data_IF_892169540935
#
_entry.id   IF_892169540935
#
_cell.length_a   1.000
_cell.length_b   1.000
_cell.length_c   1.000
_cell.angle_alpha   90.00
_cell.angle_beta   90.00
_cell.angle_gamma   90.00
#
_symmetry.space_group_name_H-M   'P 1'
#
loop_
_entity.id
_entity.type
_entity.pdbx_description
1 polymer ?
#
# COMPACT_ATOMS: atom_id res chain seq x y z
N UNK A 1 -4.88 -7.27 19.71
CA UNK A 1 -3.99 -8.17 19.34
C UNK A 1 -3.03 -8.40 18.19
N UNK A 2 -1.53 -7.93 18.13
CA UNK A 2 -0.92 -8.21 17.15
C UNK A 2 -0.80 -9.52 16.88
N UNK A 3 -1.74 -9.85 15.89
CA UNK A 3 -1.27 -11.72 14.82
C UNK A 3 0.30 -11.14 14.82
N UNK A 4 0.99 -11.99 15.17
CA UNK A 4 2.27 -11.98 14.39
C UNK A 4 1.81 -12.80 12.70
N UNK A 5 1.84 -12.32 12.02
CA UNK A 5 1.67 -12.73 10.85
C UNK A 5 2.97 -13.32 10.19
N UNK A 6 2.94 -14.27 9.44
CA UNK A 6 4.18 -14.96 9.08
C UNK A 6 4.57 -14.20 7.33
N UNK A 7 5.31 -14.30 7.35
CA UNK A 7 6.24 -13.09 6.29
C UNK A 7 5.21 -14.05 4.87
N UNK A 8 5.15 -15.07 4.74
CA UNK A 8 4.43 -15.38 3.62
C UNK A 8 2.90 -14.42 3.37
N UNK A 9 2.51 -14.54 4.61
CA UNK A 9 0.97 -13.80 4.74
C UNK A 9 1.03 -12.41 4.22
N UNK A 10 2.19 -11.74 5.14
CA UNK A 10 2.39 -10.35 4.78
C UNK A 10 2.74 -10.33 3.30
N UNK A 11 3.53 -11.05 2.58
CA UNK A 11 3.79 -10.91 1.61
C UNK A 11 3.00 -10.75 0.54
N UNK A 12 1.43 -11.71 0.47
CA UNK A 12 0.65 -11.57 -0.40
C UNK A 12 0.13 -10.18 0.00
N UNK A 13 -0.48 -10.18 1.48
CA UNK A 13 -1.18 -8.81 2.08
C UNK A 13 -0.54 -7.56 1.64
N UNK A 14 0.82 -7.33 1.56
CA UNK A 14 1.43 -6.09 0.75
C UNK A 14 1.29 -6.07 -0.79
N UNK A 15 1.35 -7.13 -1.29
CA UNK A 15 1.00 -7.25 -2.93
C UNK A 15 -0.05 -6.77 -3.27
N UNK A 16 -1.55 -7.46 -2.44
CA UNK A 16 -2.77 -7.07 -2.66
C UNK A 16 -2.98 -5.36 -2.61
N UNK A 17 -2.34 -4.82 -1.54
CA UNK A 17 -2.34 -3.53 -0.94
C UNK A 17 -1.75 -2.31 -2.06
N UNK A 18 -0.32 -3.31 -2.57
CA UNK A 18 0.01 -2.39 -4.04
C UNK A 18 -0.64 -2.29 -5.02
N UNK A 19 -1.34 -3.76 -5.50
CA UNK A 19 -1.96 -3.61 -6.85
C UNK A 19 -3.32 -2.58 -7.01
N UNK A 20 -4.32 -2.78 -5.77
CA UNK A 20 -5.16 -1.98 -5.61
C UNK A 20 -4.71 -0.21 -5.46
N UNK A 21 -3.71 0.12 -5.00
CA UNK A 21 -2.89 1.54 -5.01
C UNK A 21 -2.36 2.08 -6.50
N UNK A 22 -2.01 0.94 -7.12
CA UNK A 22 -1.74 0.95 -8.46
C UNK A 22 -2.47 1.47 -9.45
N UNK A 23 -3.63 0.55 -9.35
CA UNK A 23 -5.25 0.46 -9.83
C UNK A 23 -5.71 2.13 -10.14
N UNK A 24 -6.07 2.25 -8.78
CA UNK A 24 -6.14 3.85 -8.09
C UNK A 24 -5.06 5.01 -8.93
N UNK A 25 -4.16 4.96 -8.93
CA UNK A 25 -3.05 5.36 -9.18
C UNK A 25 -2.89 6.00 -10.86
N UNK A 26 -3.25 4.88 -11.38
CA UNK A 26 -3.87 4.70 -13.60
C UNK A 26 -5.14 4.56 -13.44
N UNK A 27 -5.69 5.35 -12.84
CA UNK A 27 -7.14 5.62 -12.98
C UNK A 27 -7.52 6.68 -13.40
N UNK A 28 -7.77 7.34 -14.85
CA UNK A 28 -8.06 8.73 -14.94
C UNK A 28 -9.31 9.15 -14.09
N UNK A 29 -10.28 8.69 -13.35
CA UNK A 29 -11.55 9.25 -12.38
C UNK A 29 -10.37 9.76 -11.20
N UNK A 30 -9.45 9.28 -10.69
CA UNK A 30 -8.71 9.45 -9.94
C UNK A 30 -7.69 10.61 -9.69
N UNK A 31 -6.96 10.48 -11.00
CA UNK A 31 -5.63 11.02 -11.52
C UNK A 31 -6.53 12.58 -12.05
N UNK A 32 -7.75 12.78 -12.47
CA UNK A 32 -8.39 13.82 -12.74
C UNK A 32 -9.05 14.90 -11.86
N UNK A 33 -9.20 14.13 -10.41
CA UNK A 33 -9.63 14.19 -9.46
C UNK A 33 -8.92 15.31 -8.37
N UNK A 34 -9.69 16.48 -8.21
CA UNK A 34 -8.88 16.89 -7.02
C UNK A 34 -9.03 16.37 -5.61
N UNK A 35 -9.38 14.88 -5.40
CA UNK A 35 -9.21 14.60 -4.27
C UNK A 35 -7.98 13.51 -3.80
N UNK A 36 -7.87 13.77 -2.71
CA UNK A 36 -6.09 13.29 -2.38
C UNK A 36 -6.38 11.68 -2.55
N UNK A 37 -7.14 10.94 -3.03
CA UNK A 37 -6.66 9.64 -3.40
C UNK A 37 -5.88 9.25 -4.05
N UNK A 38 -5.76 9.98 -5.03
CA UNK A 38 -4.85 9.67 -6.40
C UNK A 38 -3.59 10.15 -5.62
N UNK A 39 -3.18 10.84 -4.64
CA UNK A 39 -1.95 11.40 -3.62
C UNK A 39 -1.58 10.13 -2.79
N UNK A 40 -2.56 9.56 -1.89
CA UNK A 40 -2.20 8.54 -1.20
C UNK A 40 -1.99 7.33 -1.89
N UNK A 41 -2.76 6.76 -3.38
CA UNK A 41 -2.48 5.68 -3.92
C UNK A 41 -0.87 5.80 -4.39
N UNK A 42 -0.44 6.76 -4.63
CA UNK A 42 0.96 7.05 -5.22
C UNK A 42 1.90 7.06 -4.11
N UNK A 43 1.92 7.21 -3.18
CA UNK A 43 2.74 7.25 -1.85
C UNK A 43 2.45 5.53 -1.73
N UNK A 44 0.93 4.85 -1.40
CA UNK A 44 1.09 3.64 -0.65
C UNK A 44 1.83 2.34 -1.97
N UNK A 45 1.58 3.03 -3.19
CA UNK A 45 2.34 2.12 -4.40
C UNK A 45 3.75 2.23 -4.13
N UNK A 46 4.51 3.05 -3.35
CA UNK A 46 5.61 3.27 -3.05
C UNK A 46 6.23 2.57 -1.93
N UNK A 47 5.41 2.75 -1.10
CA UNK A 47 5.84 2.42 0.37
C UNK A 47 5.37 0.57 0.39
N UNK A 48 4.23 0.28 -0.27
CA UNK A 48 3.96 -0.87 -0.48
C UNK A 48 4.85 -1.74 -1.13
N UNK A 49 5.75 -1.15 -2.72
CA UNK A 49 6.77 -1.96 -3.21
C UNK A 49 7.69 -2.06 -2.02
N UNK A 50 8.66 -1.08 -1.59
CA UNK A 50 9.65 -1.07 -0.64
C UNK A 50 9.21 -2.37 0.31
N UNK A 51 8.29 -1.96 1.08
CA UNK A 51 7.63 -3.28 2.01
C UNK A 51 7.83 -4.80 1.58
N UNK A 52 7.51 -5.05 -0.06
CA UNK A 52 7.16 -6.14 -1.08
C UNK A 52 9.09 -6.34 -1.49
N UNK A 53 9.73 -5.58 -1.31
CA UNK A 53 11.44 -5.22 -1.36
C UNK A 53 11.94 -6.06 -0.55
N UNK A 54 11.74 -5.39 0.71
CA UNK A 54 12.42 -5.82 1.78
C UNK A 54 11.96 -7.43 2.18
N UNK A 55 10.75 -7.79 2.31
CA UNK A 55 9.91 -9.53 2.85
C UNK A 55 10.78 -10.04 1.39
N UNK A 56 11.47 -9.79 0.20
CA UNK A 56 11.86 -10.92 -0.30
C UNK A 56 12.94 -10.64 -0.16
N UNK A 57 13.82 -10.08 0.58
CA UNK A 57 15.38 -10.68 1.11
C UNK A 57 14.64 -11.21 2.80
N UNK A 58 14.09 -11.14 3.14
CA UNK A 58 13.34 -11.71 4.42
C UNK A 58 13.39 -11.21 5.58
N UNK A 59 13.50 -9.50 5.32
CA UNK A 59 13.44 -8.54 6.14
C UNK A 59 12.63 -8.02 6.43
N UNK A 60 12.53 -7.59 7.70
CA UNK A 60 10.54 -7.48 7.86
C UNK A 60 10.79 -5.66 8.36
N UNK A 61 11.01 -4.70 7.27
CA UNK A 61 10.99 -3.32 8.14
C UNK A 61 9.67 -3.23 8.22
N UNK A 62 9.13 -2.89 9.36
CA UNK A 62 8.04 -2.22 10.17
C UNK A 62 7.06 -1.07 9.75
N UNK A 63 8.67 0.23 9.45
CA UNK A 63 8.26 1.47 9.49
C UNK A 63 7.81 1.37 8.22
N UNK A 64 8.08 0.85 7.22
CA UNK A 64 7.65 0.75 5.52
C UNK A 64 6.10 0.12 5.44
N UNK A 65 6.27 -1.56 6.58
CA UNK A 65 5.01 -2.68 6.23
C UNK A 65 3.99 -1.30 6.63
N UNK A 66 4.04 -0.72 8.10
CA UNK A 66 2.91 0.29 8.63
C UNK A 66 2.85 1.40 7.81
N UNK A 67 3.64 2.23 6.67
CA UNK A 67 3.41 2.88 5.56
C UNK A 67 2.79 2.85 4.73
N UNK A 68 2.29 1.46 4.33
CA UNK A 68 2.04 0.70 3.19
C UNK A 68 0.60 0.19 3.60
N UNK A 69 0.10 0.13 4.95
CA UNK A 69 -0.92 0.14 5.24
C UNK A 69 -1.59 1.52 5.46
N UNK A 70 -0.91 2.36 5.93
CA UNK A 70 -1.26 3.23 6.56
C UNK A 70 -2.23 4.43 5.30
N UNK A 71 -0.97 4.17 4.11
CA UNK A 71 -1.47 5.27 2.94
C UNK A 71 -2.48 4.20 2.31
N UNK A 72 -2.47 3.18 2.36
CA UNK A 72 -3.30 1.94 1.40
C UNK A 72 -5.15 2.50 2.33
N UNK A 73 -4.65 2.63 2.97
CA UNK A 73 -6.08 3.34 4.15
C UNK A 73 -6.34 4.76 4.18
N UNK A 74 -5.62 5.61 3.73
CA UNK A 74 -6.23 6.61 3.72
C UNK A 74 -6.49 6.79 2.05
N UNK A 75 -5.71 6.00 1.21
CA UNK A 75 -6.40 6.31 -0.32
C UNK A 75 -7.84 5.49 -0.01
N UNK A 76 -8.29 5.14 0.39
CA UNK A 76 -9.38 4.20 0.91
C UNK A 76 -10.44 5.30 1.22
N UNK A 77 -9.89 5.94 2.36
CA UNK A 77 -11.08 6.53 2.92
C UNK A 77 -11.73 7.95 2.06
N UNK A 78 -10.52 8.24 0.95
CA UNK A 78 -10.55 9.30 0.22
C UNK A 78 -11.38 9.59 -1.23
N UNK A 79 -11.48 7.77 -1.39
CA UNK A 79 -12.57 7.11 -2.35
C UNK A 79 -13.84 7.52 -2.22
N UNK A 80 -14.04 7.24 -0.93
CA UNK A 80 -15.75 7.44 -0.39
C UNK A 80 -15.93 8.65 -0.41
#
# INVERSE_FOLDING_TARGET
MATSRRTTDLKTEVVKLMDESVAVANSSEWINSSRPAFIWASEAKVACGMAYGYLKTNYKDEDTLNKCECFHDRMVEYMN
#
